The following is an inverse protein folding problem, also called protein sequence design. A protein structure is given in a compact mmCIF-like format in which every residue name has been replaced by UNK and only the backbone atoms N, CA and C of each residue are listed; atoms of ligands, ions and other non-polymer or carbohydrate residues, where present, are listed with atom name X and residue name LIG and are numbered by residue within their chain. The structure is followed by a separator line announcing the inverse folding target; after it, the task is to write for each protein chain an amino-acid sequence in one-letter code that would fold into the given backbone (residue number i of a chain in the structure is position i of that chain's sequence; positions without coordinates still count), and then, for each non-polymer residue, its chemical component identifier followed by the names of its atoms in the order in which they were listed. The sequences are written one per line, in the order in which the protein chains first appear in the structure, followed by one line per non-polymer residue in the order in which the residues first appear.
data_IF_566521064369
#
_entry.id   IF_566521064369
#
_cell.length_a   1.000
_cell.length_b   1.000
_cell.length_c   1.000
_cell.angle_alpha   90.00
_cell.angle_beta   90.00
_cell.angle_gamma   90.00
#
_symmetry.space_group_name_H-M   'P 1'
#
loop_
_entity.id
_entity.type
_entity.pdbx_description
1 polymer ?
#
# COMPACT_ATOMS: atom_id res chain seq x y z
N UNK A 1 11.09 6.24 -18.23
CA UNK A 1 10.16 6.42 -17.71
C UNK A 1 10.00 4.63 -16.99
N UNK A 2 9.66 3.93 -17.88
CA UNK A 2 9.59 2.40 -17.35
C UNK A 2 10.95 1.94 -16.01
N UNK A 3 12.25 2.88 -16.21
CA UNK A 3 12.85 2.71 -15.46
C UNK A 3 12.77 3.00 -14.00
N UNK A 4 12.19 4.39 -13.86
CA UNK A 4 11.29 4.71 -12.19
C UNK A 4 10.13 3.53 -12.27
N UNK A 5 9.66 3.03 -13.09
CA UNK A 5 8.56 2.10 -12.75
C UNK A 5 8.63 0.96 -12.04
N UNK A 6 9.59 0.06 -12.81
CA UNK A 6 10.31 -0.98 -12.61
C UNK A 6 11.06 -0.66 -11.01
N UNK A 7 11.78 0.21 -11.04
CA UNK A 7 12.35 0.49 -9.93
C UNK A 7 11.36 0.50 -8.36
N UNK A 8 10.47 1.25 -8.90
CA UNK A 8 9.62 1.52 -7.30
C UNK A 8 8.33 0.30 -7.20
N UNK A 9 8.31 -0.36 -8.18
CA UNK A 9 7.29 -1.84 -8.35
C UNK A 9 8.11 -2.82 -7.70
N UNK A 10 9.50 -3.08 -7.58
CA UNK A 10 10.41 -3.73 -7.53
C UNK A 10 10.63 -3.45 -6.02
N UNK A 11 10.84 -2.33 -5.63
CA UNK A 11 10.92 -1.80 -4.25
C UNK A 11 9.34 -2.00 -3.32
N UNK A 12 8.41 -2.03 -3.93
CA UNK A 12 7.05 -2.15 -2.96
C UNK A 12 6.58 -3.82 -3.18
N UNK A 13 7.43 -4.82 -3.81
CA UNK A 13 7.18 -5.69 -4.22
C UNK A 13 8.25 -6.37 -2.86
N UNK A 14 9.00 -6.02 -2.48
CA UNK A 14 10.33 -6.15 -1.63
C UNK A 14 9.62 -5.33 -0.22
N UNK A 15 8.77 -4.32 -0.16
CA UNK A 15 8.34 -3.93 1.21
C UNK A 15 7.53 -5.02 2.30
N UNK A 16 8.28 -5.11 3.86
CA UNK A 16 7.74 -6.13 4.50
C UNK A 16 7.29 -5.40 5.20
N UNK A 17 7.07 -4.44 5.62
CA UNK A 17 6.46 -3.53 6.55
C UNK A 17 5.60 -2.58 6.34
N UNK A 18 4.22 -2.05 6.77
CA UNK A 18 3.76 -0.37 6.90
C UNK A 18 5.06 0.45 6.66
N UNK A 19 5.85 0.78 7.50
CA UNK A 19 6.62 1.68 7.71
C UNK A 19 7.68 2.10 6.52
N UNK A 20 7.87 0.98 5.72
CA UNK A 20 8.17 0.83 4.10
C UNK A 20 8.03 1.24 3.45
N UNK A 21 6.42 0.35 3.51
CA UNK A 21 5.39 1.23 2.35
C UNK A 21 5.34 2.53 2.39
N UNK A 22 5.27 3.44 3.73
CA UNK A 22 5.06 4.57 3.64
C UNK A 22 6.36 5.47 3.15
N UNK A 23 7.38 4.71 3.71
CA UNK A 23 8.76 5.41 3.37
C UNK A 23 9.04 5.81 1.82
N UNK A 24 8.70 4.62 1.44
CA UNK A 24 8.33 4.56 -0.34
C UNK A 24 7.31 5.32 -0.85
N UNK A 25 6.51 4.98 -0.55
CA UNK A 25 5.20 6.65 -1.02
C UNK A 25 5.44 8.08 -0.30
N UNK A 26 6.60 8.18 0.22
CA UNK A 26 6.97 9.59 0.19
C UNK A 26 8.36 9.56 -0.74
N UNK A 27 9.04 8.79 -0.76
CA UNK A 27 9.89 9.20 -1.53
C UNK A 27 9.71 9.51 -3.21
N UNK A 28 8.53 8.13 -3.21
CA UNK A 28 8.24 8.47 -4.99
C UNK A 28 7.08 9.50 -5.30
N UNK A 29 5.93 9.80 -4.27
CA UNK A 29 4.73 10.58 -4.77
C UNK A 29 4.52 11.84 -3.53
N UNK A 30 5.56 11.74 -2.63
CA UNK A 30 5.65 12.86 -1.82
C UNK A 30 6.14 14.32 -2.27
N UNK A 31 5.93 15.08 -1.31
CA UNK A 31 6.29 16.84 -1.65
C UNK A 31 7.78 16.80 -2.69
N UNK A 32 8.56 16.53 -2.42
CA UNK A 32 10.21 16.60 -2.71
C UNK A 32 9.99 14.86 -3.33
N UNK A 33 9.71 14.08 -3.98
CA UNK A 33 9.34 12.33 -4.67
C UNK A 33 9.77 12.55 -5.78
N UNK A 34 10.49 11.38 -6.21
CA UNK A 34 10.90 11.82 -7.92
C UNK A 34 9.90 12.00 -8.46
N UNK A 35 8.89 11.31 -8.91
CA UNK A 35 7.31 11.35 -9.43
C UNK A 35 7.22 12.99 -9.34
N UNK A 36 6.78 13.74 -7.98
CA UNK A 36 6.09 14.75 -8.14
C UNK A 36 7.37 16.04 -8.32
N UNK A 37 8.52 15.21 -8.37
CA UNK A 37 9.88 16.53 -9.28
C UNK A 37 9.74 16.57 -10.79
N UNK A 38 9.15 15.55 -11.26
CA UNK A 38 8.83 15.37 -12.97
C UNK A 38 7.93 15.88 -13.26
N UNK A 39 6.83 15.52 -12.30
CA UNK A 39 5.37 17.07 -12.55
C UNK A 39 5.60 18.22 -12.34
N UNK A 40 6.77 18.91 -11.38
CA UNK A 40 6.86 19.68 -11.24
C UNK A 40 7.72 20.71 -12.81
N UNK A 41 8.28 19.79 -13.16
CA UNK A 41 9.66 19.94 -14.60
C UNK A 41 8.18 20.08 -15.80
N UNK A 42 6.96 19.25 -15.85
CA UNK A 42 6.23 19.36 -17.03
C UNK A 42 5.25 20.89 -16.73
N UNK A 43 5.00 21.53 -15.91
CA UNK A 43 5.23 22.70 -15.40
C UNK A 43 5.75 23.95 -16.06
N UNK A 44 6.95 23.64 -16.86
CA UNK A 44 8.05 24.33 -17.42
C UNK A 44 8.17 24.03 -19.04
N UNK A 45 6.98 22.91 -19.20
CA UNK A 45 7.02 22.45 -20.64
C UNK A 45 6.12 23.51 -21.46
N UNK A 46 6.35 23.37 -22.65
CA UNK A 46 5.12 23.84 -23.72
C UNK A 46 3.93 22.97 -24.08
N UNK A 47 2.75 23.70 -24.14
CA UNK A 47 1.68 23.52 -24.38
C UNK A 47 2.07 21.69 -25.12
N UNK A 48 2.59 21.76 -26.19
CA UNK A 48 2.18 20.19 -26.86
C UNK A 48 2.91 19.04 -26.20
N UNK A 49 4.26 19.65 -25.90
CA UNK A 49 4.81 18.86 -24.67
C UNK A 49 4.22 18.18 -23.53
N UNK A 50 3.23 19.38 -22.66
CA UNK A 50 3.05 18.81 -21.41
C UNK A 50 1.56 18.21 -21.91
N UNK A 51 0.99 18.02 -23.23
CA UNK A 51 0.04 17.06 -23.59
C UNK A 51 0.21 15.74 -23.71
N UNK A 52 1.41 15.61 -24.22
CA UNK A 52 2.08 13.90 -24.31
C UNK A 52 2.70 13.25 -23.12
N UNK A 53 3.01 14.41 -22.33
CA UNK A 53 3.77 14.00 -21.04
C UNK A 53 3.02 13.34 -20.16
N UNK A 54 1.82 14.96 -19.68
CA UNK A 54 0.90 14.77 -18.67
C UNK A 54 0.38 13.68 -18.30
N UNK A 55 -0.39 13.03 -19.24
CA UNK A 55 -1.45 12.04 -19.00
C UNK A 55 -0.27 10.89 -18.77
N UNK A 56 1.19 10.59 -18.85
CA UNK A 56 1.91 9.60 -19.03
C UNK A 56 2.61 9.52 -17.49
N UNK A 57 2.80 11.30 -17.43
CA UNK A 57 3.13 11.07 -15.68
C UNK A 57 2.08 10.96 -14.72
N UNK A 58 0.88 10.92 -14.91
CA UNK A 58 -0.36 11.17 -14.75
C UNK A 58 -0.69 9.70 -14.22
N UNK A 59 -0.62 8.68 -15.78
CA UNK A 59 -0.61 7.15 -15.10
C UNK A 59 0.41 6.40 -14.74
N UNK A 60 1.84 6.67 -14.72
CA UNK A 60 2.83 6.18 -13.62
C UNK A 60 2.43 6.65 -12.53
N UNK A 61 2.06 7.66 -11.94
CA UNK A 61 1.65 8.04 -10.11
C UNK A 61 0.58 7.23 -10.18
N UNK A 62 -0.31 7.07 -10.70
CA UNK A 62 -1.37 6.36 -10.22
C UNK A 62 -1.40 4.90 -10.24
N UNK A 63 -0.62 4.42 -11.09
CA UNK A 63 -0.11 2.83 -10.68
C UNK A 63 0.69 2.97 -9.49
N UNK A 64 1.68 3.66 -9.06
CA UNK A 64 2.41 3.67 -8.14
C UNK A 64 1.50 3.63 -6.96
N UNK A 65 0.73 4.01 -7.23
CA UNK A 65 -0.42 4.73 -5.76
C UNK A 65 -1.37 3.49 -5.62
N UNK A 66 -1.68 2.75 -6.89
CA UNK A 66 -2.47 1.37 -6.88
C UNK A 66 -1.72 0.40 -6.37
N UNK A 67 -0.21 0.08 -6.15
CA UNK A 67 0.24 -0.96 -5.89
C UNK A 67 1.01 -0.51 -4.53
N UNK A 68 1.22 0.75 -4.43
CA UNK A 68 1.20 0.53 -2.38
C UNK A 68 0.25 0.39 -1.89
N UNK A 69 -1.17 1.16 -2.72
CA UNK A 69 -2.41 0.51 -1.35
C UNK A 69 -2.59 -0.74 -1.59
N UNK A 70 -2.04 -1.62 -2.95
CA UNK A 70 -2.49 -3.43 -2.40
C UNK A 70 -1.83 -3.74 -1.96
N UNK A 71 -0.22 -3.99 -1.67
CA UNK A 71 0.22 -4.21 -0.98
C UNK A 71 0.44 -4.05 0.45
N UNK A 72 -0.20 -2.87 0.89
CA UNK A 72 -0.48 -2.26 1.78
C UNK A 72 -1.62 -2.96 3.03
N UNK A 73 -2.85 -2.64 1.40
CA UNK A 73 -3.80 -4.28 2.29
C UNK A 73 -3.46 -5.22 2.31
N UNK A 74 -2.63 -5.97 1.43
CA UNK A 74 -2.01 -7.13 1.64
C UNK A 74 -1.45 -7.59 3.39
N UNK A 75 -1.04 -6.84 3.30
CA UNK A 75 0.09 -7.05 4.64
C UNK A 75 -0.94 -6.60 5.89
N UNK A 76 -2.03 -5.72 5.38
CA UNK A 76 -3.04 -5.68 6.92
C UNK A 76 -3.86 -6.81 6.57
N UNK A 77 -4.21 -7.85 5.55
CA UNK A 77 -4.57 -8.54 5.65
C UNK A 77 -4.32 -10.15 6.04
N UNK A 78 -2.61 -10.41 5.88
CA UNK A 78 -1.80 -10.99 6.54
C UNK A 78 -1.65 -11.42 8.54
N UNK A 79 -1.64 -9.95 8.49
CA UNK A 79 -2.08 -9.44 9.98
C UNK A 79 -2.76 -9.70 10.45
N UNK A 80 -4.17 -9.91 9.72
CA UNK A 80 -5.51 -9.93 10.29
C UNK A 80 -5.70 -10.96 10.31
N UNK A 81 -5.01 -12.22 9.74
CA UNK A 81 -5.46 -13.72 9.41
C UNK A 81 -4.58 -14.24 10.48
N UNK A 82 -3.19 -13.94 10.50
CA UNK A 82 -2.33 -14.31 11.41
C UNK A 82 -2.87 -14.37 13.04
N UNK A 83 -3.52 -13.34 13.26
CA UNK A 83 -4.19 -13.00 14.67
C UNK A 83 -5.65 -13.99 14.54
N UNK A 84 -6.57 -13.77 13.80
CA UNK A 84 -7.41 -14.77 13.43
C UNK A 84 -7.61 -16.26 13.80
N UNK A 85 -6.11 -16.56 13.34
CA UNK A 85 -5.48 -18.23 13.56
C UNK A 85 -5.08 -18.27 15.17
N UNK A 86 -4.52 -17.21 15.28
CA UNK A 86 -4.19 -17.44 16.86
C UNK A 86 -5.42 -16.95 18.08
N UNK A 87 -6.05 -16.10 17.61
CA UNK A 87 -7.26 -16.36 18.74
C UNK A 87 -8.29 -17.47 18.31
N UNK A 88 -8.21 -18.41 17.44
CA UNK A 88 -9.05 -19.56 17.10
C UNK A 88 -9.34 -20.00 18.46
N UNK A 89 -10.53 -20.32 18.90
CA UNK A 89 -11.32 -21.06 19.58
C UNK A 89 -12.61 -22.06 19.43
N UNK A 90 -12.59 -23.15 20.00
CA UNK A 90 -13.73 -24.11 19.64
C UNK A 90 -14.97 -23.33 20.69
N UNK A 91 -15.32 -23.38 19.49
CA UNK A 91 -17.39 -22.92 20.05
C UNK A 91 -18.02 -24.16 20.46
N UNK A 92 -17.71 -25.55 20.43
CA UNK A 92 -18.36 -26.84 20.90
C UNK A 92 -18.32 -26.97 22.17
N UNK A 93 -16.88 -26.00 22.19
CA UNK A 93 -16.25 -26.53 24.56
C UNK A 93 -17.81 -26.19 25.12
N UNK A 94 -18.13 -27.10 26.03
CA UNK A 94 -19.60 -26.74 26.94
C UNK A 94 -18.62 -25.35 28.01
N UNK A 95 -19.66 -24.07 27.99
CA UNK A 95 -19.54 -23.07 28.75
C UNK A 95 -19.00 -23.15 30.05
N UNK A 96 -18.38 -22.26 30.87
CA UNK A 96 -18.26 -22.08 32.31
C UNK A 96 -19.83 -22.36 32.89
N UNK A 97 -19.86 -23.15 33.57
CA UNK A 97 -20.62 -24.12 34.35
C UNK A 97 -21.51 -23.40 35.70
N UNK A 98 -22.39 -22.50 36.07
CA UNK A 98 -22.66 -22.11 37.42
C UNK A 98 -23.33 -23.35 38.15
N UNK A 99 -22.68 -23.88 38.77
CA UNK A 99 -23.59 -25.15 40.17
C UNK A 99 -24.94 -24.88 40.12
N UNK A 100 -25.72 -26.04 39.93
CA UNK A 100 -27.29 -25.75 39.69
C UNK A 100 -27.52 -25.50 41.24
N UNK A 101 -28.71 -24.56 42.19
CA UNK A 101 -28.76 -24.35 43.56
C UNK A 101 -29.89 -25.43 43.57
N UNK A 102 -29.95 -25.75 44.94
CA UNK A 102 -31.04 -26.67 45.67
C UNK A 102 -32.40 -26.06 46.27
N UNK A 103 -32.62 -26.91 46.55
CA UNK A 103 -33.95 -26.26 47.80
C UNK A 103 -33.83 -26.84 48.80
#
# INVERSE_FOLDING_TARGET
MDDLRDKYLGLIGEAGDEAAIEALRVQAVGKKGEVALKMRELGKMTPEERQVMGPKLNALKDEINSALAAKKAALADAALNERLQAEWLDVTLPGRGRAAGTI
#
